data_IF_451932778545
#
_entry.id   IF_451932778545
#
_cell.length_a   1.000
_cell.length_b   1.000
_cell.length_c   1.000
_cell.angle_alpha   90.00
_cell.angle_beta   90.00
_cell.angle_gamma   90.00
#
_symmetry.space_group_name_H-M   'P 1'
#
loop_
_entity.id
_entity.type
_entity.pdbx_description
1 polymer ?
#
# COMPACT_ATOMS: atom_id res chain seq x y z
N UNK A 1 17.93 -13.83 -9.68
CA UNK A 1 17.00 -12.94 -8.32
C UNK A 1 17.57 -12.52 -7.44
N UNK A 2 17.50 -11.45 -7.18
CA UNK A 2 18.17 -10.67 -5.90
C UNK A 2 16.43 -10.55 -4.86
N UNK A 3 17.01 -11.05 -3.86
CA UNK A 3 15.75 -11.19 -2.90
C UNK A 3 15.26 -9.89 -2.43
N UNK A 4 13.61 -10.06 -2.64
CA UNK A 4 13.33 -8.75 -2.16
C UNK A 4 14.09 -8.33 -1.15
N UNK A 5 14.22 -7.27 -0.59
CA UNK A 5 15.16 -6.61 0.66
C UNK A 5 13.90 -5.24 1.36
N UNK A 6 14.33 -5.74 2.53
CA UNK A 6 12.84 -4.08 3.26
C UNK A 6 13.91 -3.03 3.88
N UNK A 7 14.98 -3.15 2.65
CA UNK A 7 16.19 -1.86 3.12
C UNK A 7 16.80 -2.00 4.24
N UNK A 8 16.95 -1.26 5.16
CA UNK A 8 17.29 -1.08 6.30
C UNK A 8 16.69 -1.99 7.43
N UNK A 9 15.32 -2.89 7.01
CA UNK A 9 14.81 -3.20 8.45
C UNK A 9 15.06 -4.81 7.99
N UNK A 10 14.57 -5.81 8.76
CA UNK A 10 14.59 -7.08 9.02
C UNK A 10 13.06 -7.38 8.84
N UNK A 11 12.42 -8.40 7.98
CA UNK A 11 11.80 -8.85 7.31
C UNK A 11 11.14 -10.01 8.23
N UNK A 12 9.79 -9.35 9.04
CA UNK A 12 9.71 -10.84 10.36
C UNK A 12 9.96 -11.88 9.58
N UNK A 13 9.84 -13.14 10.77
CA UNK A 13 10.24 -14.77 10.42
C UNK A 13 9.48 -15.24 9.83
N UNK A 14 8.90 -15.65 9.05
CA UNK A 14 7.89 -16.56 8.24
C UNK A 14 7.06 -16.06 7.71
N UNK A 15 7.24 -14.25 7.83
CA UNK A 15 6.77 -13.61 6.61
C UNK A 15 6.62 -13.88 5.29
N UNK A 16 5.60 -13.63 4.27
CA UNK A 16 5.73 -13.90 3.09
C UNK A 16 6.32 -12.87 2.05
N UNK A 17 6.93 -13.49 0.99
CA UNK A 17 7.66 -12.37 0.36
C UNK A 17 6.48 -12.22 -1.07
N UNK A 18 6.49 -11.19 -1.59
CA UNK A 18 5.41 -10.97 -2.91
C UNK A 18 5.10 -11.71 -4.02
N UNK A 19 4.53 -12.52 -4.48
CA UNK A 19 4.62 -13.30 -5.47
C UNK A 19 4.90 -12.68 -6.72
N UNK A 20 5.83 -13.24 -7.48
CA UNK A 20 6.17 -12.41 -8.49
C UNK A 20 5.99 -13.51 -9.81
N UNK A 21 5.41 -14.34 -9.84
CA UNK A 21 5.13 -15.23 -11.20
C UNK A 21 3.26 -15.53 -10.90
N UNK A 22 2.04 -14.69 -10.73
CA UNK A 22 1.03 -14.89 -10.53
C UNK A 22 0.81 -15.64 -12.07
N UNK A 23 -0.20 -16.41 -12.24
CA UNK A 23 -1.02 -17.00 -13.36
C UNK A 23 -1.95 -15.91 -13.88
N UNK A 24 -2.16 -15.80 -15.16
CA UNK A 24 -3.11 -14.85 -15.86
C UNK A 24 -4.44 -15.67 -15.52
N UNK A 25 -5.36 -14.98 -14.59
CA UNK A 25 -6.93 -15.77 -14.71
C UNK A 25 -6.98 -15.88 -15.98
N UNK A 26 -8.35 -16.92 -16.14
CA UNK A 26 -9.44 -16.69 -17.51
C UNK A 26 -10.14 -16.17 -17.50
N UNK A 27 -10.88 -15.50 -16.05
CA UNK A 27 -11.91 -14.86 -16.12
C UNK A 27 -11.62 -13.61 -16.94
N UNK A 28 -12.33 -12.80 -17.28
CA UNK A 28 -11.89 -11.48 -18.26
C UNK A 28 -12.51 -10.70 -17.12
N UNK A 29 -11.47 -9.73 -16.36
CA UNK A 29 -12.00 -8.65 -15.35
C UNK A 29 -13.16 -7.37 -16.17
N UNK A 30 -14.14 -7.15 -15.82
CA UNK A 30 -14.78 -5.93 -16.40
C UNK A 30 -13.94 -4.45 -16.91
N UNK A 31 -14.40 -4.04 -17.44
CA UNK A 31 -13.39 -2.89 -17.90
C UNK A 31 -13.97 -1.71 -16.89
N UNK A 32 -13.47 -1.47 -16.15
CA UNK A 32 -13.57 -0.20 -15.14
C UNK A 32 -13.63 -0.82 -14.06
N UNK A 33 -13.02 -2.21 -13.44
CA UNK A 33 -13.31 -2.84 -12.49
C UNK A 33 -11.96 -2.03 -11.43
N UNK A 34 -12.21 -2.02 -10.20
CA UNK A 34 -11.14 -1.81 -9.56
C UNK A 34 -10.98 -3.39 -8.36
N UNK A 35 -9.62 -3.04 -8.11
CA UNK A 35 -9.15 -3.32 -6.62
C UNK A 35 -9.37 -2.62 -6.30
N UNK A 36 -10.36 -3.09 -5.03
CA UNK A 36 -11.04 -2.27 -4.16
C UNK A 36 -10.20 -2.22 -2.56
N UNK A 37 -9.24 -3.09 -2.51
CA UNK A 37 -8.37 -3.09 -1.17
C UNK A 37 -6.92 -3.79 -1.62
N UNK A 38 -5.87 -2.83 -1.41
CA UNK A 38 -4.49 -3.38 -1.97
C UNK A 38 -3.88 -2.73 -0.98
N UNK A 39 -2.56 -3.11 -1.21
CA UNK A 39 -1.25 -2.05 -0.23
C UNK A 39 0.17 -2.19 -0.88
N UNK A 40 0.39 -1.09 -0.77
CA UNK A 40 2.11 -0.57 -0.48
C UNK A 40 2.49 -0.94 0.45
N UNK A 41 3.89 -1.60 0.55
CA UNK A 41 4.75 -2.07 1.26
C UNK A 41 6.27 -1.39 1.13
N UNK A 42 6.20 -0.22 1.50
CA UNK A 42 7.74 0.32 1.29
C UNK A 42 8.15 1.28 0.06
N UNK A 43 9.43 1.17 -0.58
CA UNK A 43 10.29 0.46 0.29
C UNK A 43 10.93 0.82 1.72
N UNK A 44 11.77 -0.05 2.35
CA UNK A 44 11.21 0.62 3.31
C UNK A 44 12.66 1.58 3.79
N UNK A 45 13.72 1.92 2.68
CA UNK A 45 14.62 2.44 2.74
C UNK A 45 14.05 4.16 2.25
N UNK A 46 13.28 4.49 2.01
CA UNK A 46 12.13 5.62 1.35
C UNK A 46 11.12 6.04 1.73
N UNK A 47 10.57 4.52 2.40
CA UNK A 47 9.19 5.42 3.18
C UNK A 47 9.53 3.94 4.76
N UNK A 48 10.50 4.82 5.51
CA UNK A 48 9.98 3.64 6.47
C UNK A 48 9.02 3.13 7.46
N UNK A 49 9.59 1.53 7.84
CA UNK A 49 8.14 0.91 8.43
C UNK A 49 8.08 1.81 9.90
N UNK A 50 6.91 1.82 10.69
CA UNK A 50 6.10 2.51 11.47
C UNK A 50 7.33 1.64 12.84
N UNK A 51 7.85 2.58 13.96
CA UNK A 51 8.79 2.08 15.00
C UNK A 51 7.40 0.58 15.84
N UNK A 52 6.11 1.48 15.82
CA UNK A 52 5.39 0.57 16.82
C UNK A 52 4.87 -0.48 16.21
N UNK A 53 4.97 -0.76 14.70
CA UNK A 53 4.54 -2.53 14.03
C UNK A 53 4.93 -3.43 14.39
N UNK A 54 3.71 -4.38 14.41
CA UNK A 54 3.73 -5.50 14.73
C UNK A 54 4.48 -6.83 14.05
N UNK A 55 4.38 -6.15 12.97
CA UNK A 55 5.19 -7.06 11.57
C UNK A 55 6.16 -6.19 10.59
N UNK A 56 6.98 -6.47 10.45
CA UNK A 56 7.77 -6.33 9.36
C UNK A 56 7.71 -6.85 7.80
N UNK A 57 6.65 -6.64 6.78
CA UNK A 57 6.80 -7.10 5.38
C UNK A 57 7.85 -7.00 4.57
N UNK A 58 7.77 -8.00 3.72
CA UNK A 58 8.90 -7.32 2.62
C UNK A 58 8.44 -6.24 1.73
N UNK A 59 9.70 -5.62 0.68
CA UNK A 59 9.25 -4.36 0.39
C UNK A 59 8.16 -4.91 -1.14
N UNK A 60 7.04 -4.23 -1.10
CA UNK A 60 6.31 -4.28 -2.22
C UNK A 60 5.78 -2.98 -2.59
N UNK A 61 6.64 -2.23 -3.55
CA UNK A 61 6.46 -1.11 -4.05
C UNK A 61 5.14 -0.68 -4.88
N UNK A 62 4.87 0.65 -5.35
CA UNK A 62 4.25 0.58 -6.05
C UNK A 62 4.21 0.03 -7.37
N UNK A 63 5.75 0.08 -8.14
CA UNK A 63 5.89 -0.69 -9.02
C UNK A 63 5.30 -2.23 -9.14
N UNK A 64 5.27 -2.89 -8.12
CA UNK A 64 4.86 -4.23 -8.04
C UNK A 64 3.43 -4.06 -8.23
N UNK A 65 2.61 -3.55 -7.44
CA UNK A 65 1.42 -3.28 -7.24
C UNK A 65 0.43 -2.89 -8.67
N UNK A 66 1.29 -2.36 -9.45
CA UNK A 66 0.50 -1.44 -10.91
C UNK A 66 1.14 -2.38 -11.56
N UNK A 67 1.84 -3.07 -11.56
CA UNK A 67 2.22 -4.52 -13.04
C UNK A 67 1.57 -5.91 -12.19
N UNK A 68 0.92 -5.95 -11.40
CA UNK A 68 0.19 -6.98 -10.50
C UNK A 68 -1.63 -6.30 -11.36
N UNK A 69 -1.46 -4.99 -10.80
CA UNK A 69 -3.11 -4.72 -11.43
C UNK A 69 -3.42 -4.68 -13.14
N UNK A 70 -2.48 -4.48 -13.80
CA UNK A 70 -2.31 -4.60 -15.27
C UNK A 70 -2.46 -6.01 -15.53
N UNK A 71 -1.76 -6.48 -15.16
CA UNK A 71 -1.29 -8.49 -14.97
C UNK A 71 -2.95 -8.97 -15.05
N UNK A 72 -3.59 -8.81 -14.07
CA UNK A 72 -4.89 -9.34 -13.89
C UNK A 72 -6.10 -8.38 -14.31
N UNK A 73 -5.51 -7.25 -15.00
CA UNK A 73 -7.14 -6.51 -15.82
C UNK A 73 -7.70 -5.72 -15.27
N UNK A 74 -7.30 -5.20 -13.50
CA UNK A 74 -8.37 -4.27 -13.07
C UNK A 74 -7.42 -2.77 -14.04
N UNK A 75 -8.76 -1.69 -13.79
CA UNK A 75 -8.16 -0.37 -14.40
C UNK A 75 -7.96 0.39 -12.91
N UNK A 76 -8.33 0.11 -12.53
CA UNK A 76 -8.03 0.86 -10.67
C UNK A 76 -7.83 0.22 -9.38
N UNK A 77 -7.21 1.08 -8.14
CA UNK A 77 -6.90 0.68 -7.32
C UNK A 77 -7.52 1.56 -6.16
N UNK A 78 -7.78 0.84 -4.88
CA UNK A 78 -7.85 1.58 -4.25
C UNK A 78 -6.78 1.19 -3.04
N UNK A 79 -6.01 2.00 -2.90
CA UNK A 79 -4.79 1.87 -1.39
C UNK A 79 -5.09 2.07 -0.18
N UNK A 80 -5.16 1.12 0.40
CA UNK A 80 -5.54 1.13 1.71
C UNK A 80 -4.33 1.24 2.69
N UNK A 81 -3.93 2.02 3.50
CA UNK A 81 -2.68 2.32 4.60
C UNK A 81 -2.75 1.15 5.00
N UNK A 82 -1.45 0.56 5.03
CA UNK A 82 -1.33 -0.66 5.40
C UNK A 82 -0.62 -0.32 7.02
N UNK A 83 -0.78 -1.33 8.14
CA UNK A 83 -0.28 -1.22 9.72
C UNK A 83 0.94 -1.38 9.79
N UNK A 84 1.68 -1.70 9.43
CA UNK A 84 3.51 -1.68 9.20
C UNK A 84 3.56 -0.71 9.24
N UNK A 85 3.05 0.68 8.55
CA UNK A 85 3.30 1.79 8.38
C UNK A 85 3.17 2.98 9.50
N UNK A 86 1.86 2.45 10.30
CA UNK A 86 1.36 2.99 11.18
C UNK A 86 0.51 4.48 10.36
N UNK A 87 0.26 5.87 11.13
CA UNK A 87 -0.22 6.75 10.38
C UNK A 87 1.07 7.45 9.55
N UNK A 88 1.48 6.89 8.91
CA UNK A 88 2.73 7.50 7.92
C UNK A 88 2.09 6.94 6.60
N UNK A 89 1.30 7.66 6.16
CA UNK A 89 0.82 7.55 4.82
C UNK A 89 1.88 8.04 3.75
N UNK A 90 2.61 8.55 3.19
CA UNK A 90 3.55 8.50 2.52
C UNK A 90 3.83 7.55 1.36
N UNK A 91 4.34 6.81 1.53
CA UNK A 91 4.06 5.24 0.62
C UNK A 91 2.55 5.08 0.06
N UNK A 92 2.09 5.32 0.57
CA UNK A 92 0.48 5.17 0.00
C UNK A 92 -0.02 6.41 -0.68
N UNK A 93 0.26 7.47 -0.47
CA UNK A 93 0.09 8.68 -0.82
C UNK A 93 1.13 9.16 -2.19
N UNK A 94 2.31 8.68 -2.65
CA UNK A 94 2.97 8.71 -3.65
C UNK A 94 3.27 7.45 -4.53
N UNK A 95 2.79 6.20 -3.79
CA UNK A 95 1.42 5.42 -5.32
C UNK A 95 0.46 6.17 -5.72
N UNK A 96 -0.48 6.75 -5.04
CA UNK A 96 -1.83 7.23 -5.62
C UNK A 96 -1.08 8.84 -6.18
N UNK A 97 -0.48 9.37 -5.87
CA UNK A 97 0.20 10.84 -7.22
C UNK A 97 0.86 10.08 -8.40
N UNK A 98 1.37 8.90 -8.25
CA UNK A 98 2.37 8.21 -9.57
C UNK A 98 0.91 7.37 -10.03
N UNK A 99 0.24 7.24 -9.65
CA UNK A 99 -1.05 5.98 -10.86
C UNK A 99 -1.56 6.72 -11.83
N UNK A 100 -1.00 7.88 -12.25
CA UNK A 100 -1.83 8.77 -13.13
C UNK A 100 -3.76 8.88 -13.07
N UNK A 101 -3.89 9.13 -12.03
CA UNK A 101 -5.71 9.11 -11.19
C UNK A 101 -6.32 7.58 -11.34
N UNK A 102 -5.12 6.31 -11.83
CA UNK A 102 -5.98 5.25 -11.24
C UNK A 102 -5.95 4.64 -10.24
N UNK A 103 -5.45 5.69 -9.04
CA UNK A 103 -5.68 4.72 -7.79
C UNK A 103 -6.40 5.78 -6.57
N UNK A 104 -6.63 5.54 -5.50
CA UNK A 104 -7.25 6.40 -4.40
C UNK A 104 -6.78 5.68 -3.73
N UNK A 105 -6.61 6.54 -2.39
CA UNK A 105 -6.08 6.55 -0.82
C UNK A 105 -6.79 6.05 -0.29
N UNK A 106 -6.95 5.04 1.32
CA UNK A 106 -7.49 5.48 2.59
C UNK A 106 -6.35 5.18 3.28
N UNK A 107 -6.50 6.32 4.62
CA UNK A 107 -5.55 7.10 5.18
C UNK A 107 -5.81 6.26 6.50
N UNK A 108 -4.78 6.31 7.54
CA UNK A 108 -4.47 6.08 8.74
C UNK A 108 -3.99 7.45 9.14
N UNK A 109 -5.17 8.01 10.28
CA UNK A 109 -4.52 9.42 10.83
C UNK A 109 -4.96 9.30 12.40
N UNK A 110 -3.67 9.95 13.08
CA UNK A 110 -4.27 10.21 14.59
C UNK A 110 -5.14 11.36 14.72
N UNK A 111 -5.22 11.39 16.30
CA UNK A 111 -6.52 12.31 16.46
C UNK A 111 -6.35 13.50 16.21
N UNK A 112 -4.64 13.62 16.26
CA UNK A 112 -4.16 14.81 15.83
C UNK A 112 -3.73 15.64 14.71
N UNK A 113 -4.19 14.82 13.62
CA UNK A 113 -4.04 15.12 12.48
C UNK A 113 -4.80 16.73 12.25
N UNK A 114 -3.81 17.66 11.28
CA UNK A 114 -4.77 18.85 10.72
C UNK A 114 -4.99 18.67 9.73
N UNK A 115 -5.34 20.19 9.40
CA UNK A 115 -6.61 20.21 8.61
C UNK A 115 -4.94 20.38 6.91
N UNK A 116 -3.84 20.88 7.28
CA UNK A 116 -3.48 21.26 6.12
C UNK A 116 -2.57 19.50 6.16
N UNK A 117 -2.31 18.45 6.72
CA UNK A 117 -2.45 17.51 6.30
C UNK A 117 -3.47 16.26 5.61
N UNK A 118 -4.79 16.96 5.98
CA UNK A 118 -5.65 16.32 5.28
C UNK A 118 -5.90 17.06 4.05
N UNK A 119 -6.03 18.22 3.64
CA UNK A 119 -5.95 18.48 2.14
C UNK A 119 -4.59 18.08 1.74
N UNK A 120 -2.91 17.70 2.30
CA UNK A 120 -2.39 17.26 0.90
C UNK A 120 -3.04 15.42 0.99
N UNK A 121 -2.66 14.79 1.89
CA UNK A 121 -3.62 13.56 1.35
C UNK A 121 -4.54 13.83 0.34
N UNK A 122 -5.72 14.59 0.69
CA UNK A 122 -6.76 15.05 -0.74
C UNK A 122 -6.22 15.42 -1.90
N UNK A 123 -5.01 16.25 -2.26
CA UNK A 123 -4.42 16.55 -3.54
C UNK A 123 -3.54 15.42 -3.57
N UNK A 124 -3.24 14.17 -2.56
CA UNK A 124 -2.28 12.80 -3.12
C UNK A 124 -3.67 11.83 -3.93
N UNK A 125 -4.83 12.36 -3.52
CA UNK A 125 -5.61 11.22 -4.00
C UNK A 125 -6.53 10.41 -2.87
N UNK A 126 -6.06 10.72 -1.56
CA UNK A 126 -7.11 10.20 -0.72
C UNK A 126 -8.20 10.20 -0.58
N UNK A 127 -9.56 9.53 -0.12
CA UNK A 127 -10.69 9.39 -0.28
C UNK A 127 -11.49 9.35 0.97
N UNK A 128 -10.35 8.31 1.54
CA UNK A 128 -11.24 8.23 2.94
C UNK A 128 -10.14 7.34 4.38
N UNK A 129 -10.63 7.25 5.45
CA UNK A 129 -10.03 6.87 6.43
C UNK A 129 -9.90 5.67 6.94
N UNK A 130 -9.11 4.99 7.22
CA UNK A 130 -9.64 3.38 7.69
C UNK A 130 -9.12 3.43 9.71
N UNK A 131 -9.98 2.80 10.28
CA UNK A 131 -9.46 2.67 11.50
C UNK A 131 -9.39 1.24 11.61
N UNK A 132 -8.37 0.24 12.49
CA UNK A 132 -7.62 -0.50 12.47
C UNK A 132 -8.05 -1.60 14.25
N UNK A 133 -9.07 -2.07 14.77
CA UNK A 133 -9.22 -2.69 15.91
C UNK A 133 -8.60 -3.76 16.09
N UNK A 134 -7.85 -4.68 15.08
CA UNK A 134 -7.83 -5.94 15.36
C UNK A 134 -6.27 -5.86 16.14
N UNK A 135 -6.48 -6.46 17.34
CA UNK A 135 -5.83 -6.20 18.74
C UNK A 135 -4.04 -7.05 18.30
N UNK A 136 -4.12 -8.13 17.09
CA UNK A 136 -2.76 -8.58 16.80
C UNK A 136 -1.80 -7.16 16.08
N UNK A 137 -2.59 -6.47 15.25
CA UNK A 137 -1.96 -5.55 14.05
C UNK A 137 -1.97 -4.30 14.80
N UNK A 138 -2.37 -4.11 15.83
CA UNK A 138 -2.71 -2.51 16.68
C UNK A 138 -1.76 -2.14 18.09
#
# INVERSE_FOLDING_TARGET
MSKPTTGPFEKTKGWLDWYNGPSKPRFVVPEGAVDAHCHVFGPGAEFPYAPERKYTPCDASKAQLFALRDHLGFSRNVIVQATCHGADNRAMADACRASDGKARGVATVKRSVTDAELRDLHEAGVRGVRFNFVKRLV
#
